data_IF_338620437764
#
_entry.id   IF_338620437764
#
_cell.length_a   1.000
_cell.length_b   1.000
_cell.length_c   1.000
_cell.angle_alpha   90.00
_cell.angle_beta   90.00
_cell.angle_gamma   90.00
#
_symmetry.space_group_name_H-M   'P 1'
#
loop_
_entity.id
_entity.type
_entity.pdbx_description
1 polymer ?
#
# COMPACT_ATOMS: atom_id res chain seq x y z
N UNK A 1 -17.08 7.72 25.09
CA UNK A 1 -17.13 8.30 23.76
C UNK A 1 -15.97 9.74 24.21
N UNK A 2 -14.86 9.96 23.46
CA UNK A 2 -13.82 10.86 23.49
C UNK A 2 -13.76 11.26 21.83
N UNK A 3 -14.29 11.89 21.75
CA UNK A 3 -14.59 12.85 20.10
C UNK A 3 -13.86 13.75 19.49
N UNK A 4 -12.33 13.61 20.92
CA UNK A 4 -11.77 15.13 20.52
C UNK A 4 -10.64 14.36 20.02
N UNK A 5 -9.90 15.55 18.81
CA UNK A 5 -8.43 14.47 18.62
C UNK A 5 -7.61 15.29 19.50
N UNK A 6 -6.38 13.97 19.65
CA UNK A 6 -5.32 14.34 20.09
C UNK A 6 -4.80 15.53 19.75
N UNK A 7 -4.12 16.18 20.60
CA UNK A 7 -3.55 17.40 20.35
C UNK A 7 -2.14 17.24 20.47
N UNK A 8 -1.04 17.29 19.59
CA UNK A 8 0.49 17.33 19.71
C UNK A 8 0.90 18.29 19.99
N UNK A 9 1.63 18.42 21.11
CA UNK A 9 2.31 19.81 21.31
C UNK A 9 3.77 19.17 21.37
N UNK A 10 4.50 20.16 20.42
CA UNK A 10 6.43 19.67 20.36
C UNK A 10 6.98 19.52 21.71
N UNK A 11 7.56 19.19 21.72
CA UNK A 11 8.20 19.17 23.07
C UNK A 11 9.08 20.04 23.27
N UNK A 12 8.90 20.90 24.36
CA UNK A 12 10.16 22.25 24.66
C UNK A 12 11.80 21.49 24.93
N UNK A 13 11.64 20.35 25.24
CA UNK A 13 12.74 19.68 25.54
C UNK A 13 13.84 19.12 24.17
N UNK A 14 13.36 18.04 23.11
CA UNK A 14 14.01 17.79 22.38
C UNK A 14 13.38 18.92 20.97
N UNK A 15 12.20 19.72 20.36
CA UNK A 15 11.64 20.56 19.83
C UNK A 15 11.57 20.06 18.52
N UNK A 16 11.01 19.07 19.03
CA UNK A 16 10.39 17.54 18.08
C UNK A 16 11.66 16.73 17.35
N UNK A 17 12.77 16.61 17.45
CA UNK A 17 13.77 16.20 17.35
C UNK A 17 14.07 14.32 17.95
N UNK A 18 13.08 14.25 18.88
CA UNK A 18 12.36 13.05 19.26
C UNK A 18 13.98 12.51 20.32
N UNK A 19 15.01 12.73 20.68
CA UNK A 19 15.78 12.32 20.88
C UNK A 19 16.35 13.31 21.24
N UNK A 20 17.53 12.93 22.88
CA UNK A 20 18.15 13.80 23.68
C UNK A 20 18.99 14.50 22.70
N UNK A 21 20.29 15.37 23.06
CA UNK A 21 21.91 15.67 22.45
C UNK A 21 22.80 14.82 22.40
N UNK A 22 23.26 14.16 23.01
CA UNK A 22 24.00 13.47 23.44
C UNK A 22 23.67 12.02 21.87
N UNK A 23 22.25 11.69 21.90
CA UNK A 23 22.52 10.60 20.63
C UNK A 23 22.17 11.23 19.58
N UNK A 24 21.89 12.73 19.45
CA UNK A 24 22.13 13.37 17.97
C UNK A 24 23.42 13.46 17.23
N UNK A 25 24.07 13.29 18.59
CA UNK A 25 25.77 13.95 18.35
C UNK A 25 26.25 12.60 17.81
N UNK A 26 25.50 11.42 17.50
CA UNK A 26 26.25 10.42 16.86
C UNK A 26 25.45 10.54 15.57
N UNK A 27 26.75 9.97 14.46
CA UNK A 27 26.15 10.94 12.90
C UNK A 27 26.79 9.21 12.06
N UNK A 28 25.84 9.16 11.52
CA UNK A 28 26.10 8.04 9.96
C UNK A 28 26.50 8.77 9.05
N UNK A 29 27.11 8.69 8.24
CA UNK A 29 27.29 9.88 6.74
C UNK A 29 26.97 11.10 6.66
N UNK A 30 27.34 11.25 7.76
CA UNK A 30 27.26 13.29 8.52
C UNK A 30 25.69 13.14 8.88
N UNK A 31 24.62 12.48 8.93
CA UNK A 31 23.36 12.63 9.24
C UNK A 31 22.96 11.97 10.52
N UNK A 32 22.19 12.98 12.20
CA UNK A 32 21.80 12.30 13.03
C UNK A 32 20.92 11.44 12.91
N UNK A 33 20.30 10.48 14.05
CA UNK A 33 18.50 9.91 13.85
C UNK A 33 17.65 10.87 13.43
N UNK A 34 17.96 11.99 13.51
CA UNK A 34 16.44 12.76 13.34
C UNK A 34 16.55 13.50 12.12
N UNK A 35 18.16 13.88 11.77
CA UNK A 35 18.21 14.26 10.08
C UNK A 35 17.96 12.45 9.35
N UNK A 36 17.94 11.77 9.64
CA UNK A 36 17.27 10.47 9.10
C UNK A 36 16.07 10.41 9.17
N UNK A 37 15.17 10.76 10.30
CA UNK A 37 14.05 10.13 10.30
C UNK A 37 13.05 11.36 9.24
N UNK A 38 13.73 12.60 8.93
CA UNK A 38 12.82 13.44 8.34
C UNK A 38 13.01 13.09 6.54
N UNK A 39 14.30 12.25 6.26
CA UNK A 39 14.37 11.64 4.97
C UNK A 39 12.89 11.21 4.61
N UNK A 40 12.82 11.45 3.14
CA UNK A 40 11.66 10.78 2.66
C UNK A 40 12.27 8.94 2.79
N UNK A 41 11.51 7.85 2.15
CA UNK A 41 11.75 6.92 2.31
C UNK A 41 12.19 6.64 0.82
N UNK A 42 12.29 7.94 -0.60
CA UNK A 42 13.20 7.98 -1.93
C UNK A 42 14.50 7.85 -1.14
N UNK A 43 14.94 8.77 -0.69
CA UNK A 43 15.99 9.43 -0.20
C UNK A 43 16.78 8.46 0.47
N UNK A 44 16.46 8.40 1.89
CA UNK A 44 16.41 7.03 2.83
C UNK A 44 17.01 6.25 1.93
N UNK A 45 16.66 5.11 0.97
CA UNK A 45 17.07 3.73 0.04
C UNK A 45 18.10 4.31 -1.18
N UNK A 46 18.47 5.78 -1.16
CA UNK A 46 20.07 5.55 -1.80
C UNK A 46 21.04 6.23 -0.46
N UNK A 47 20.36 6.77 0.47
CA UNK A 47 21.18 6.64 1.94
C UNK A 47 21.58 5.38 2.40
N UNK A 48 20.74 4.91 2.42
CA UNK A 48 20.94 3.32 2.42
C UNK A 48 21.99 2.03 1.84
N UNK A 49 21.98 2.70 0.56
CA UNK A 49 22.37 1.61 -0.36
C UNK A 49 23.39 0.18 -0.13
N UNK A 50 24.70 0.94 0.83
CA UNK A 50 25.39 0.32 1.23
C UNK A 50 25.00 -0.29 2.53
N UNK A 51 23.59 -1.01 3.03
CA UNK A 51 23.20 -1.56 4.01
C UNK A 51 22.21 -2.14 4.04
N UNK A 52 22.17 -4.02 3.21
CA UNK A 52 21.41 -4.50 2.70
C UNK A 52 19.72 -4.51 3.74
N UNK A 53 20.47 -4.57 4.93
CA UNK A 53 18.94 -4.95 5.92
C UNK A 53 18.08 -4.20 5.79
N UNK A 54 18.37 -2.57 5.58
CA UNK A 54 17.73 -1.48 5.86
C UNK A 54 17.29 -1.13 4.34
N UNK A 55 18.12 -0.86 3.49
CA UNK A 55 17.84 -1.03 1.84
C UNK A 55 16.85 -2.03 1.26
N UNK A 56 16.57 -2.86 1.86
CA UNK A 56 15.60 -4.07 1.42
C UNK A 56 14.22 -3.52 1.72
N UNK A 57 14.02 -3.07 2.98
CA UNK A 57 12.96 -2.69 3.64
C UNK A 57 12.24 -1.44 3.32
N UNK A 58 13.11 -0.53 2.69
CA UNK A 58 12.70 0.57 2.05
C UNK A 58 12.81 0.47 0.38
N UNK A 59 13.35 -0.23 -0.31
CA UNK A 59 12.78 -0.71 -1.15
C UNK A 59 11.54 -1.51 -1.20
N UNK A 60 10.86 -2.43 -0.23
CA UNK A 60 9.86 -2.73 -0.68
C UNK A 60 8.76 -1.32 -0.21
N UNK A 61 8.83 -0.18 0.44
CA UNK A 61 8.52 0.83 0.71
C UNK A 61 7.63 1.53 -0.84
N UNK A 62 9.29 1.55 -1.36
CA UNK A 62 9.26 2.06 -2.89
C UNK A 62 8.23 1.26 -3.46
N UNK A 63 8.28 0.21 -3.49
CA UNK A 63 7.42 -0.91 -4.58
C UNK A 63 5.96 -1.09 -4.37
N UNK A 64 5.92 -0.41 -3.41
CA UNK A 64 4.05 -0.64 -2.97
C UNK A 64 3.73 1.45 -3.06
N UNK A 65 4.79 2.25 -3.77
CA UNK A 65 4.20 3.42 -4.05
C UNK A 65 3.71 4.23 -2.43
N UNK A 66 5.05 4.07 -1.76
CA UNK A 66 5.42 5.22 -0.35
C UNK A 66 6.47 6.09 -0.56
N UNK A 67 6.84 6.04 -1.62
CA UNK A 67 8.36 6.60 -1.90
C UNK A 67 8.56 8.32 -1.23
N UNK A 68 6.71 8.67 -1.09
CA UNK A 68 7.43 10.23 -0.50
C UNK A 68 6.93 10.30 0.78
N UNK A 69 6.75 9.25 1.92
CA UNK A 69 6.29 9.02 2.99
C UNK A 69 7.86 9.57 3.38
N UNK A 70 7.84 10.20 4.93
CA UNK A 70 9.12 10.26 5.70
C UNK A 70 9.00 9.09 6.62
N UNK A 71 10.27 8.95 6.78
CA UNK A 71 10.44 7.44 7.76
C UNK A 71 10.49 7.97 9.27
N UNK A 72 9.81 9.13 9.62
CA UNK A 72 9.87 9.75 11.04
C UNK A 72 8.13 10.20 10.93
N UNK A 73 7.38 10.05 9.80
CA UNK A 73 6.39 10.07 10.15
C UNK A 73 5.13 9.13 10.97
N UNK A 74 4.35 10.24 11.71
CA UNK A 74 3.34 9.66 12.33
C UNK A 74 2.31 8.86 11.99
N UNK A 75 2.39 7.68 12.22
CA UNK A 75 1.11 6.29 11.78
C UNK A 75 -0.28 7.10 11.89
N UNK A 76 -0.63 8.11 12.92
CA UNK A 76 -1.90 8.95 12.89
C UNK A 76 -2.34 10.28 11.29
N UNK A 77 -0.95 10.43 10.74
CA UNK A 77 -0.98 11.10 9.32
C UNK A 77 -1.28 10.95 8.15
N UNK A 78 -0.86 9.13 8.39
CA UNK A 78 -1.62 7.99 6.97
C UNK A 78 -2.76 8.51 6.74
N UNK A 79 -3.05 7.91 5.13
CA UNK A 79 -4.50 8.13 5.15
C UNK A 79 -4.72 6.23 5.10
N UNK A 80 -6.01 5.86 4.86
CA UNK A 80 -6.15 4.46 5.28
C UNK A 80 -4.93 3.63 4.27
N UNK A 81 -5.26 4.12 2.89
CA UNK A 81 -4.50 3.35 1.86
C UNK A 81 -2.79 3.60 2.05
N UNK A 82 -2.39 4.37 2.58
CA UNK A 82 -0.81 4.63 2.96
C UNK A 82 -0.79 3.50 4.36
N UNK A 83 -1.56 3.36 5.21
CA UNK A 83 -1.36 2.61 6.49
C UNK A 83 -1.14 1.15 5.80
N UNK A 84 -2.32 0.70 4.88
CA UNK A 84 -2.46 -0.60 4.54
C UNK A 84 -0.97 -0.98 3.33
N UNK A 85 -0.62 -0.21 2.71
CA UNK A 85 0.87 0.01 1.74
C UNK A 85 2.37 -0.43 3.00
N UNK A 86 1.63 0.50 3.82
CA UNK A 86 3.12 0.42 5.20
C UNK A 86 3.11 -1.46 5.14
N UNK A 87 1.60 -2.06 6.11
CA UNK A 87 1.35 -3.19 6.43
C UNK A 87 1.87 -4.24 5.23
N UNK A 88 1.63 -4.22 3.84
CA UNK A 88 1.54 -4.63 2.84
C UNK A 88 2.97 -4.53 2.24
N UNK A 89 4.31 -3.82 2.54
CA UNK A 89 5.34 -3.60 2.68
C UNK A 89 6.14 -4.44 3.37
N UNK A 90 5.55 -4.34 4.59
CA UNK A 90 5.61 -5.34 5.89
C UNK A 90 5.81 -6.63 5.92
N UNK A 91 4.87 -7.42 5.20
CA UNK A 91 4.46 -8.95 4.58
C UNK A 91 5.52 -9.09 3.53
N UNK A 92 5.74 -8.03 2.29
CA UNK A 92 6.44 -8.23 1.41
C UNK A 92 7.78 -8.16 1.87
N UNK A 93 8.06 -7.90 2.86
CA UNK A 93 9.72 -7.98 3.53
C UNK A 93 9.98 -9.25 4.48
N UNK A 94 8.83 -9.84 4.47
CA UNK A 94 9.15 -11.48 5.23
C UNK A 94 9.31 -12.86 3.91
N UNK A 95 9.86 -13.26 4.64
CA UNK A 95 10.44 -14.60 3.27
C UNK A 95 9.36 -15.37 3.11
N UNK A 96 8.30 -15.15 2.22
CA UNK A 96 7.11 -15.80 2.00
C UNK A 96 6.87 -17.46 1.97
N UNK A 97 6.23 -17.81 2.59
CA UNK A 97 5.87 -19.41 2.59
C UNK A 97 5.16 -19.88 1.44
N UNK A 98 4.77 -19.09 0.51
CA UNK A 98 3.77 -19.61 -0.68
C UNK A 98 2.25 -19.79 -0.22
N UNK A 99 1.47 -19.51 0.94
CA UNK A 99 0.42 -20.30 1.19
C UNK A 99 -0.09 -19.30 2.19
N UNK A 100 0.17 -18.23 2.23
CA UNK A 100 -0.90 -17.35 2.86
C UNK A 100 -1.50 -16.34 1.81
N UNK A 101 -3.21 -15.83 2.35
CA UNK A 101 -4.13 -15.42 1.95
C UNK A 101 -4.15 -13.98 2.08
N UNK A 102 -3.75 -13.05 1.26
CA UNK A 102 -4.13 -11.68 1.18
C UNK A 102 -5.11 -11.13 1.30
N UNK A 103 -5.64 -10.22 2.42
CA UNK A 103 -7.23 -9.63 1.41
C UNK A 103 -6.54 -8.21 1.91
N UNK A 104 -6.69 -7.53 0.54
CA UNK A 104 -6.93 -6.00 0.60
C UNK A 104 -8.19 -5.09 0.08
N UNK A 105 -8.56 -4.25 0.91
CA UNK A 105 -9.47 -3.45 0.66
C UNK A 105 -8.75 -2.05 0.46
N UNK A 106 -9.55 -1.96 -1.35
CA UNK A 106 -9.15 -0.81 -1.87
C UNK A 106 -7.53 -0.24 -1.57
N UNK A 107 -6.78 -0.80 -2.08
CA UNK A 107 -5.69 -0.79 -2.08
C UNK A 107 -4.97 0.25 -2.72
N UNK A 108 -5.87 0.35 -3.91
CA UNK A 108 -5.64 1.76 -5.02
C UNK A 108 -5.28 3.17 -4.70
N UNK A 109 -6.39 3.33 -3.32
CA UNK A 109 -7.08 4.35 -2.59
C UNK A 109 -5.95 5.51 -2.60
N UNK A 110 -6.13 6.92 -3.37
CA UNK A 110 -4.71 8.30 -3.39
C UNK A 110 -3.87 7.65 -3.98
N UNK A 111 -3.80 6.58 -5.05
CA UNK A 111 -2.83 6.54 -5.77
C UNK A 111 -2.75 7.44 -7.01
N UNK A 112 -1.55 7.53 -7.60
CA UNK A 112 -1.70 7.65 -9.00
C UNK A 112 -1.64 6.93 -9.84
N UNK A 113 -1.57 6.96 -11.00
CA UNK A 113 -1.71 5.55 -12.01
C UNK A 113 -0.79 5.23 -11.98
N UNK A 114 0.54 5.59 -12.14
CA UNK A 114 2.07 5.10 -12.13
C UNK A 114 2.30 4.21 -10.49
N UNK A 115 1.76 4.22 -9.81
CA UNK A 115 1.99 4.18 -8.53
C UNK A 115 0.71 2.36 -8.43
N UNK A 116 -0.43 2.74 -8.94
CA UNK A 116 -0.95 1.53 -9.59
C UNK A 116 -0.45 0.33 -9.99
N UNK A 117 0.21 1.10 -10.82
CA UNK A 117 1.01 -0.24 -11.99
C UNK A 117 2.18 -0.88 -10.79
N UNK A 118 2.98 -0.14 -10.32
CA UNK A 118 3.82 -0.63 -9.60
C UNK A 118 3.61 -1.86 -8.30
N UNK A 119 2.10 -1.24 -7.91
CA UNK A 119 1.11 -1.83 -6.60
C UNK A 119 0.91 -3.44 -7.36
N UNK A 120 0.47 -3.49 -8.57
CA UNK A 120 0.12 -4.71 -9.37
C UNK A 120 1.45 -5.75 -9.21
N UNK A 121 2.07 -5.10 -10.06
CA UNK A 121 3.50 -5.78 -10.15
C UNK A 121 3.81 -6.47 -8.83
N UNK A 122 4.17 -5.63 -7.50
CA UNK A 122 3.77 -6.43 -6.00
C UNK A 122 2.82 -7.68 -6.08
N UNK A 123 1.40 -7.28 -6.11
CA UNK A 123 0.15 -7.94 -5.73
C UNK A 123 0.46 -9.20 -7.00
N UNK A 124 1.16 -9.60 -7.96
CA UNK A 124 1.01 -10.51 -9.41
C UNK A 124 2.42 -11.28 -8.60
N UNK A 125 3.41 -10.31 -8.37
CA UNK A 125 4.80 -11.25 -7.67
C UNK A 125 4.27 -12.06 -5.96
N UNK A 126 3.36 -11.43 -5.39
CA UNK A 126 2.55 -12.24 -4.33
C UNK A 126 2.31 -13.90 -4.96
N UNK A 127 1.13 -13.70 -5.40
CA UNK A 127 0.58 -14.68 -6.54
C UNK A 127 1.83 -15.63 -6.77
N UNK A 128 2.38 -15.19 -7.73
CA UNK A 128 3.36 -16.15 -8.45
C UNK A 128 4.41 -16.91 -7.42
N UNK A 129 4.00 -16.33 -5.99
CA UNK A 129 5.28 -16.65 -5.21
C UNK A 129 3.86 -18.10 -4.43
N UNK A 130 2.76 -18.30 -5.28
CA UNK A 130 2.04 -19.36 -4.32
C UNK A 130 1.14 -19.12 -3.51
N UNK A 131 0.95 -17.59 -3.18
CA UNK A 131 -0.15 -16.86 -2.73
C UNK A 131 -1.78 -16.58 -3.28
N UNK A 132 -1.84 -16.51 -2.02
CA UNK A 132 -3.33 -16.56 -2.86
C UNK A 132 -4.11 -15.20 -2.44
N UNK A 133 -4.45 -14.00 -3.24
CA UNK A 133 -4.38 -12.99 -3.41
C UNK A 133 -6.33 -12.17 -3.58
N UNK A 134 -6.85 -11.45 -2.80
CA UNK A 134 -8.32 -11.26 -2.71
C UNK A 134 -7.80 -9.42 -2.46
N UNK A 135 -8.52 -9.20 -3.70
CA UNK A 135 -8.45 -7.70 -3.49
C UNK A 135 -10.09 -7.08 -3.77
N UNK A 136 -10.34 -6.22 -3.06
CA UNK A 136 -11.59 -5.07 -3.36
C UNK A 136 -11.13 -4.10 -3.70
N UNK A 137 -11.75 -3.80 -5.36
CA UNK A 137 -11.36 -2.66 -6.15
C UNK A 137 -12.51 -2.24 -6.82
N UNK A 138 -12.59 -0.99 -7.44
CA UNK A 138 -13.42 -0.47 -8.18
C UNK A 138 -12.38 0.20 -9.52
N UNK A 139 -11.11 0.13 -9.10
CA UNK A 139 -10.09 0.08 -10.14
C UNK A 139 -10.20 -0.77 -11.37
N UNK A 140 -10.32 0.01 -12.30
CA UNK A 140 -10.64 -1.13 -13.63
C UNK A 140 -9.44 -1.41 -14.02
N UNK A 141 -8.45 -0.50 -13.91
CA UNK A 141 -6.46 -1.52 -14.06
C UNK A 141 -6.43 -2.37 -13.64
N UNK A 142 -6.86 -2.59 -12.50
CA UNK A 142 -6.57 -3.62 -11.47
C UNK A 142 -7.77 -4.80 -11.75
N UNK A 143 -8.47 -4.76 -11.62
CA UNK A 143 -9.76 -5.65 -12.13
C UNK A 143 -9.37 -6.50 -13.39
N UNK A 144 -8.73 -5.57 -14.37
CA UNK A 144 -8.97 -6.11 -15.78
C UNK A 144 -7.55 -6.96 -15.58
N UNK A 145 -6.73 -7.18 -14.91
CA UNK A 145 -5.15 -8.15 -14.30
C UNK A 145 -5.54 -8.86 -13.53
N UNK A 146 -6.62 -9.46 -13.03
CA UNK A 146 -7.22 -10.47 -11.64
C UNK A 146 -6.78 -11.78 -12.81
N UNK A 147 -6.44 -13.03 -12.51
CA UNK A 147 -7.04 -13.94 -12.70
C UNK A 147 -8.76 -14.49 -12.65
N UNK A 148 -9.52 -14.10 -11.75
CA UNK A 148 -10.61 -14.21 -11.36
C UNK A 148 -11.32 -13.35 -10.60
N UNK A 149 -12.73 -12.71 -11.04
CA UNK A 149 -13.29 -11.77 -10.49
C UNK A 149 -14.89 -12.30 -10.22
N UNK A 150 -14.90 -11.46 -8.81
CA UNK A 150 -16.37 -11.91 -8.57
C UNK A 150 -17.11 -10.53 -8.46
N UNK A 151 -18.12 -10.17 -9.25
CA UNK A 151 -18.74 -8.59 -9.50
C UNK A 151 -19.98 -9.31 -8.49
N UNK A 152 -20.00 -8.36 -7.70
CA UNK A 152 -21.44 -7.65 -6.83
C UNK A 152 -22.32 -6.68 -7.05
N UNK A 153 -23.53 -6.73 -7.14
CA UNK A 153 -24.55 -6.10 -7.70
C UNK A 153 -25.59 -6.22 -7.37
N UNK A 154 -26.83 -5.49 -8.37
CA UNK A 154 -26.28 -4.74 -9.09
C UNK A 154 -26.27 -2.97 -8.74
N UNK A 155 -26.83 -2.97 -7.00
CA UNK A 155 -26.69 -2.00 -6.59
C UNK A 155 -26.39 -2.24 -5.32
N UNK A 156 -26.12 -1.08 -3.78
CA UNK A 156 -25.65 -1.13 -3.09
C UNK A 156 -26.81 -1.34 -2.07
N UNK A 157 -26.69 -1.59 -0.60
CA UNK A 157 -27.49 -1.86 0.56
C UNK A 157 -28.15 -2.81 0.29
N UNK A 158 -29.86 -2.62 0.45
CA UNK A 158 -30.88 -3.74 0.48
C UNK A 158 -31.27 -4.31 -0.70
N UNK A 159 -30.63 -3.74 -2.22
CA UNK A 159 -30.91 -3.61 -3.39
C UNK A 159 -29.63 -4.29 -4.30
N UNK A 160 -28.61 -4.72 -3.51
CA UNK A 160 -27.14 -5.76 -3.99
C UNK A 160 -26.61 -6.40 -3.20
N UNK A 161 -25.69 -6.63 -2.84
CA UNK A 161 -24.83 -8.08 -2.55
C UNK A 161 -25.11 -8.94 -2.88
N UNK A 162 -25.43 -8.79 -4.20
CA UNK A 162 -25.33 -10.67 -4.93
C UNK A 162 -24.41 -10.72 -6.03
N UNK A 163 -24.24 -11.87 -6.38
CA UNK A 163 -22.93 -12.43 -7.30
C UNK A 163 -23.91 -11.89 -8.40
N UNK A 164 -24.00 -11.05 -9.42
CA UNK A 164 -24.05 -11.19 -10.95
C UNK A 164 -23.25 -11.44 -11.65
N UNK A 165 -21.64 -11.64 -11.66
CA UNK A 165 -21.00 -12.28 -12.44
C UNK A 165 -19.80 -13.11 -11.49
N UNK A 166 -19.15 -14.30 -12.82
CA UNK A 166 -18.11 -14.83 -11.88
C UNK A 166 -17.27 -15.26 -12.87
N UNK A 167 -15.73 -15.31 -13.01
CA UNK A 167 -15.08 -15.27 -14.44
C UNK A 167 -13.73 -14.74 -14.25
N UNK A 168 -13.18 -14.96 -15.37
CA UNK A 168 -12.03 -13.79 -15.89
C UNK A 168 -12.67 -12.62 -16.35
N UNK A 169 -11.51 -12.03 -16.10
CA UNK A 169 -11.93 -10.51 -16.72
C UNK A 169 -12.54 -10.74 -17.95
N UNK A 170 -12.58 -11.43 -19.01
CA UNK A 170 -12.98 -11.82 -20.41
C UNK A 170 -14.32 -11.99 -20.49
N UNK A 171 -14.48 -12.99 -19.55
CA UNK A 171 -16.24 -14.00 -19.20
C UNK A 171 -17.03 -12.85 -18.41
N UNK A 172 -16.53 -11.81 -17.51
CA UNK A 172 -17.46 -10.86 -17.25
C UNK A 172 -17.75 -9.80 -17.50
N UNK A 173 -16.64 -9.56 -18.91
CA UNK A 173 -17.09 -8.51 -20.17
C UNK A 173 -18.15 -8.94 -21.02
N UNK A 174 -18.38 -10.21 -20.86
CA UNK A 174 -19.59 -10.82 -21.60
C UNK A 174 -20.89 -10.92 -20.65
N UNK A 175 -20.44 -10.52 -19.60
CA UNK A 175 -22.05 -11.49 -18.70
C UNK A 175 -22.62 -10.01 -19.14
N UNK A 176 -24.65 -10.31 -19.09
CA UNK A 176 -25.50 -9.71 -19.01
C UNK A 176 -25.91 -9.16 -17.88
N UNK A 177 -25.81 -7.91 -17.64
CA UNK A 177 -26.23 -7.01 -16.17
C UNK A 177 -25.34 -6.93 -15.19
N UNK A 178 -23.78 -7.05 -15.85
CA UNK A 178 -22.70 -6.60 -15.22
C UNK A 178 -22.60 -5.37 -15.51
N UNK A 179 -22.51 -4.51 -14.86
CA UNK A 179 -21.87 -2.64 -15.36
C UNK A 179 -20.59 -3.22 -15.22
N UNK A 180 -19.47 -3.95 -14.08
CA UNK A 180 -18.15 -3.81 -14.15
C UNK A 180 -17.98 -4.40 -15.49
N UNK A 181 -18.67 -5.20 -16.09
CA UNK A 181 -18.37 -6.13 -17.45
C UNK A 181 -18.02 -5.10 -18.37
N UNK A 182 -19.75 -4.22 -18.54
CA UNK A 182 -20.03 -3.16 -19.86
C UNK A 182 -18.12 -2.04 -19.41
N UNK A 183 -18.09 -1.76 -18.18
CA UNK A 183 -16.74 -0.71 -18.86
C UNK A 183 -15.51 -1.68 -19.00
N UNK A 184 -15.44 -2.79 -18.45
CA UNK A 184 -14.30 -3.98 -18.77
C UNK A 184 -14.40 -4.11 -20.22
N UNK A 185 -15.78 -4.40 -21.40
CA UNK A 185 -15.38 -4.68 -22.18
C UNK A 185 -14.91 -3.47 -23.17
N UNK A 186 -14.52 -1.94 -22.79
CA UNK A 186 -14.03 -0.80 -22.87
C UNK A 186 -12.58 -1.21 -23.19
N UNK A 187 -11.80 -2.09 -22.31
CA UNK A 187 -10.37 -1.97 -21.79
C UNK A 187 -9.57 -3.08 -22.20
N UNK A 188 -10.42 -4.18 -22.51
CA UNK A 188 -9.66 -5.26 -23.31
C UNK A 188 -9.98 -5.54 -24.58
#
# INVERSE_FOLDING_TARGET
>A
MHFLPDVYVTCEVCEGKRYNRETLDIRYKGRNISEVLDMTVEDATGFFAAVPAIHHKLQTLMDVGLSYITLGQNATTLSGGEAQRVKLAKELSKRGTGKTLYILDEPTTGLHFHDVDELLQVLHRLRDGGNTVVVIEHNLDVIKTADWVVDLGPEGGSRGGRIIAVGTPEEVAEAEGSFTGEFLRRML
#
